data_IF_825113137368
#
_entry.id   IF_825113137368
#
_cell.length_a   1.000
_cell.length_b   1.000
_cell.length_c   1.000
_cell.angle_alpha   90.00
_cell.angle_beta   90.00
_cell.angle_gamma   90.00
#
_symmetry.space_group_name_H-M   'P 1'
#
loop_
_entity.id
_entity.type
_entity.pdbx_description
1 polymer ?
#
# COMPACT_ATOMS: atom_id res chain seq x y z
N UNK A 1 10.85 3.61 -3.61
CA UNK A 1 10.23 1.86 -3.99
C UNK A 1 9.57 2.08 -5.46
N UNK A 2 9.94 0.40 -5.89
CA UNK A 2 9.56 0.48 -6.79
C UNK A 2 8.81 -1.30 -6.74
N UNK A 3 7.65 -0.92 -8.24
CA UNK A 3 6.63 -1.96 -8.23
C UNK A 3 6.78 -2.74 -9.61
N UNK A 4 7.30 -3.98 -9.26
CA UNK A 4 7.81 -5.09 -10.68
C UNK A 4 5.87 -6.11 -11.19
N UNK A 5 5.62 -5.36 -12.30
CA UNK A 5 4.48 -6.18 -12.54
C UNK A 5 4.58 -7.28 -13.44
N UNK A 6 4.50 -8.51 -13.48
CA UNK A 6 4.59 -9.30 -14.66
C UNK A 6 2.84 -10.09 -15.26
N UNK A 7 2.79 -10.04 -16.31
CA UNK A 7 1.33 -10.71 -16.81
C UNK A 7 -0.07 -10.20 -16.53
N UNK A 8 0.00 -9.18 -16.11
CA UNK A 8 -1.13 -8.37 -15.69
C UNK A 8 -2.08 -8.18 -16.71
N UNK A 9 -3.12 -8.97 -17.56
CA UNK A 9 -3.42 -9.10 -18.52
C UNK A 9 -2.89 -8.73 -20.21
N UNK A 10 -3.04 -7.92 -20.62
CA UNK A 10 -1.97 -7.65 -21.86
C UNK A 10 -1.29 -6.75 -21.24
N UNK A 11 -0.18 -6.34 -20.29
CA UNK A 11 1.03 -6.49 -19.65
C UNK A 11 1.42 -7.38 -19.84
N UNK A 12 2.66 -7.31 -20.24
CA UNK A 12 3.62 -8.52 -20.23
C UNK A 12 5.39 -8.24 -18.84
N UNK A 13 5.37 -7.01 -19.12
CA UNK A 13 6.47 -6.75 -17.91
C UNK A 13 6.24 -5.27 -17.78
N UNK A 14 6.51 -4.71 -16.10
CA UNK A 14 6.35 -3.10 -16.41
C UNK A 14 6.83 -2.90 -14.98
N UNK A 15 7.67 -2.43 -14.66
CA UNK A 15 8.84 -2.16 -13.74
C UNK A 15 8.09 -0.20 -13.57
N UNK A 16 7.88 -0.11 -12.51
CA UNK A 16 7.03 1.18 -11.78
C UNK A 16 7.78 1.54 -10.51
N UNK A 17 8.75 3.32 -10.90
CA UNK A 17 9.22 3.74 -9.87
C UNK A 17 7.77 4.90 -9.44
N UNK A 18 8.16 3.85 -8.02
CA UNK A 18 6.84 5.46 -7.24
C UNK A 18 7.51 6.30 -6.40
N UNK A 19 8.79 6.58 -6.59
CA UNK A 19 9.32 7.69 -5.99
C UNK A 19 9.22 8.87 -6.77
N UNK A 20 8.85 9.04 -7.67
CA UNK A 20 8.14 10.34 -8.28
C UNK A 20 6.83 10.88 -7.91
N UNK A 21 7.11 12.22 -8.13
CA UNK A 21 5.95 12.81 -7.51
C UNK A 21 4.56 12.92 -8.50
N UNK A 22 4.88 12.47 -9.70
CA UNK A 22 3.88 12.30 -10.96
C UNK A 22 4.34 11.33 -11.36
N UNK A 23 3.26 10.32 -11.51
CA UNK A 23 3.06 9.21 -12.31
C UNK A 23 1.97 9.00 -13.72
N UNK A 24 2.67 9.53 -14.72
CA UNK A 24 2.03 8.98 -15.90
C UNK A 24 1.88 8.07 -16.86
N UNK A 25 1.10 7.50 -16.82
CA UNK A 25 0.75 6.39 -18.13
C UNK A 25 0.17 6.93 -19.08
N UNK A 26 0.80 6.92 -20.44
CA UNK A 26 0.15 6.87 -21.32
C UNK A 26 0.55 6.44 -22.59
N UNK A 27 -0.07 5.76 -23.57
CA UNK A 27 -0.53 5.25 -24.35
C UNK A 27 -2.05 4.64 -25.57
N UNK A 28 -1.60 3.99 -26.64
CA UNK A 28 -3.18 3.59 -27.23
C UNK A 28 -3.97 2.73 -25.76
N UNK A 29 -5.33 2.68 -26.59
CA UNK A 29 -6.64 1.98 -25.68
C UNK A 29 -6.36 0.36 -25.75
N UNK A 30 -6.58 -0.24 -24.84
CA UNK A 30 -5.98 -1.23 -24.28
C UNK A 30 -4.95 -1.49 -23.94
N UNK A 31 -3.58 -1.04 -23.93
CA UNK A 31 -2.10 -0.98 -23.84
C UNK A 31 -2.22 -1.47 -22.02
N UNK A 32 -3.47 -1.66 -20.89
CA UNK A 32 -3.17 -2.43 -19.59
C UNK A 32 -3.12 -0.94 -18.85
N UNK A 33 -2.92 0.37 -19.33
CA UNK A 33 -2.58 1.18 -18.63
C UNK A 33 -3.83 1.48 -16.79
N UNK A 34 -5.28 1.20 -16.82
CA UNK A 34 -6.53 1.04 -16.30
C UNK A 34 -5.58 0.11 -15.09
N UNK A 35 -5.63 -0.95 -15.52
CA UNK A 35 -4.90 -2.32 -15.13
C UNK A 35 -3.70 -1.98 -14.10
N UNK A 36 -2.91 -1.41 -14.93
CA UNK A 36 -1.61 -0.94 -13.78
C UNK A 36 -2.00 -0.16 -12.73
N UNK A 37 -2.66 0.94 -12.80
CA UNK A 37 -3.79 2.14 -12.33
C UNK A 37 -4.36 1.34 -11.24
N UNK A 38 -4.97 0.36 -11.11
CA UNK A 38 -6.08 -0.65 -10.48
C UNK A 38 -5.15 -1.25 -9.15
N UNK A 39 -3.41 -2.12 -9.79
CA UNK A 39 -3.38 -2.93 -8.85
C UNK A 39 -2.12 -1.55 -8.17
N UNK A 40 -2.03 -0.97 -8.45
CA UNK A 40 -1.23 0.17 -7.82
C UNK A 40 -2.26 0.88 -6.38
N UNK A 41 -3.33 0.99 -6.88
CA UNK A 41 -4.41 1.07 -6.16
C UNK A 41 -4.86 0.47 -5.34
N UNK A 42 -4.75 -0.60 -5.48
CA UNK A 42 -5.35 -1.94 -4.69
C UNK A 42 -4.27 -2.11 -3.95
N UNK A 43 -2.83 -2.37 -4.32
CA UNK A 43 -1.87 -2.46 -3.32
C UNK A 43 -1.82 -1.75 -2.27
N UNK A 44 -1.76 -0.29 -2.44
CA UNK A 44 -1.80 1.07 -1.18
C UNK A 44 -2.62 0.94 -0.94
N UNK A 45 -3.95 0.45 -0.92
CA UNK A 45 -5.65 0.55 -0.19
C UNK A 45 -5.97 -1.36 0.51
N UNK A 46 -5.16 -1.84 0.99
CA UNK A 46 -4.93 -3.28 1.68
C UNK A 46 -5.11 -3.32 3.49
N UNK A 47 -6.13 -2.43 3.81
CA UNK A 47 -6.67 -2.04 4.92
C UNK A 47 -6.69 -3.59 5.68
N UNK A 48 -7.32 -4.69 5.37
CA UNK A 48 -6.79 -5.83 5.94
C UNK A 48 -5.89 -6.66 6.21
N UNK A 49 -4.86 -6.38 5.43
CA UNK A 49 -3.08 -6.48 5.21
C UNK A 49 -2.67 -5.79 6.29
N UNK A 50 -3.24 -4.65 6.25
CA UNK A 50 -2.84 -3.39 7.03
C UNK A 50 -2.63 -3.75 8.75
N UNK A 51 -3.92 -3.87 8.80
CA UNK A 51 -4.41 -4.12 10.26
C UNK A 51 -3.90 -5.65 10.67
N UNK A 52 -3.55 -6.38 10.09
CA UNK A 52 -2.83 -7.54 10.39
C UNK A 52 -1.48 -7.26 10.61
N UNK A 53 -0.82 -6.77 9.66
CA UNK A 53 0.44 -6.18 10.65
C UNK A 53 0.54 -5.28 11.46
N UNK A 54 -0.22 -4.38 11.48
CA UNK A 54 -0.29 -2.93 12.42
C UNK A 54 -0.64 -3.50 13.85
N UNK A 55 -1.36 -5.10 14.11
CA UNK A 55 -1.74 -5.06 15.33
C UNK A 55 -1.23 -5.30 16.25
N UNK A 56 0.22 -5.71 16.13
CA UNK A 56 1.66 -5.75 17.01
C UNK A 56 2.49 -4.72 16.91
N UNK A 57 2.18 -3.72 16.29
CA UNK A 57 2.74 -2.76 16.12
C UNK A 57 2.43 -1.33 17.45
N UNK A 58 1.11 -1.11 17.65
CA UNK A 58 0.86 -0.15 17.73
C UNK A 58 0.48 -0.36 19.80
N UNK A 59 1.01 0.78 20.24
CA UNK A 59 1.06 1.06 21.54
C UNK A 59 0.30 2.21 22.14
N UNK A 60 -0.58 1.73 22.60
CA UNK A 60 -2.00 2.73 23.10
C UNK A 60 -1.53 3.23 24.62
N UNK A 61 -2.22 4.28 24.57
CA UNK A 61 -2.10 5.19 25.67
C UNK A 61 -3.14 4.65 26.81
N UNK A 62 -3.05 4.95 28.09
CA UNK A 62 -3.48 4.40 29.13
C UNK A 62 -4.90 5.05 29.12
N UNK A 63 -5.63 5.92 28.39
CA UNK A 63 -6.82 6.40 28.06
C UNK A 63 -7.47 6.10 27.02
N UNK A 64 -7.03 5.51 25.89
CA UNK A 64 -7.51 5.41 24.59
C UNK A 64 -7.07 5.81 23.71
N UNK A 65 -6.92 7.24 23.80
CA UNK A 65 -7.23 8.41 22.47
C UNK A 65 -5.96 8.15 21.57
N UNK A 66 -4.77 8.05 22.26
CA UNK A 66 -3.81 8.38 21.58
C UNK A 66 -2.93 6.54 21.05
N UNK A 67 -2.34 6.35 19.67
CA UNK A 67 -2.07 5.24 19.49
C UNK A 67 -0.63 5.65 18.85
N UNK A 68 0.39 4.91 19.46
CA UNK A 68 1.47 5.09 18.46
C UNK A 68 2.29 4.00 18.06
N UNK A 69 2.61 4.13 16.65
CA UNK A 69 3.08 3.27 15.98
C UNK A 69 4.64 3.36 15.56
N UNK A 70 5.44 2.22 15.59
CA UNK A 70 7.15 2.55 15.15
C UNK A 70 6.69 1.23 13.86
N UNK A 71 7.01 2.34 13.02
CA UNK A 71 6.95 2.00 11.24
C UNK A 71 8.36 1.31 11.13
N UNK A 72 9.11 0.32 11.43
CA UNK A 72 10.49 -0.02 11.27
C UNK A 72 10.66 -0.35 9.30
N UNK A 73 11.65 -1.03 9.11
CA UNK A 73 11.81 -1.52 7.77
C UNK A 73 11.03 -2.78 7.15
N UNK A 74 11.43 -3.25 8.36
CA UNK A 74 10.77 -5.19 8.73
C UNK A 74 9.45 -5.24 8.29
N UNK A 75 8.47 -4.20 8.96
CA UNK A 75 7.35 -3.86 9.12
C UNK A 75 6.84 -3.67 7.78
N UNK A 76 7.51 -2.50 6.83
CA UNK A 76 7.07 -1.80 5.83
C UNK A 76 7.21 -3.41 5.00
N UNK A 77 8.01 -4.02 4.72
CA UNK A 77 8.59 -4.92 3.51
C UNK A 77 7.58 -6.22 3.91
N UNK A 78 7.48 -6.69 5.16
CA UNK A 78 5.96 -7.34 5.27
C UNK A 78 5.04 -6.92 5.19
N UNK A 79 4.32 -5.87 5.02
CA UNK A 79 3.00 -5.24 4.73
C UNK A 79 3.13 -5.37 3.22
N UNK A 80 4.16 -4.82 2.28
CA UNK A 80 4.57 -4.69 0.78
C UNK A 80 4.58 -6.62 0.44
N UNK A 81 4.68 -7.20 1.26
CA UNK A 81 5.03 -9.10 1.01
C UNK A 81 3.41 -9.66 0.45
N UNK A 82 2.89 -9.21 1.99
CA UNK A 82 1.47 -9.91 2.28
C UNK A 82 0.50 -9.33 1.60
N UNK A 83 0.27 -7.84 0.96
CA UNK A 83 -0.45 -6.94 0.20
C UNK A 83 -0.34 -7.78 -1.15
N UNK A 84 1.16 -7.93 -1.84
CA UNK A 84 1.50 -8.23 -3.24
C UNK A 84 0.82 -10.03 -2.86
N UNK A 85 0.89 -10.76 -2.14
CA UNK A 85 0.35 -11.91 -1.56
C UNK A 85 -1.28 -12.21 -1.85
N UNK A 86 -1.84 -11.18 -1.52
CA UNK A 86 -2.87 -10.80 -1.54
C UNK A 86 -3.43 -10.60 -2.67
N UNK A 87 -3.25 -10.01 -3.44
CA UNK A 87 -3.41 -9.73 -4.72
C UNK A 87 -3.60 -10.38 -5.67
N UNK A 88 -2.42 -10.66 -5.50
CA UNK A 88 -1.90 -12.76 -6.90
C UNK A 88 -3.68 -13.04 -6.43
N UNK A 89 -3.67 -13.24 -5.19
CA UNK A 89 -4.60 -14.45 -5.16
C UNK A 89 -6.25 -14.21 -4.90
N UNK A 90 -6.37 -12.78 -5.22
CA UNK A 90 -7.96 -12.38 -5.24
C UNK A 90 -8.01 -11.19 -6.45
N UNK A 91 -7.22 -11.53 -7.41
CA UNK A 91 -7.08 -10.26 -8.82
C UNK A 91 -8.70 -10.68 -9.00
N UNK A 92 -9.54 -12.02 -9.23
CA UNK A 92 -9.95 -12.09 -10.16
C UNK A 92 -11.35 -11.21 -9.22
N UNK A 93 -12.09 -11.11 -8.03
CA UNK A 93 -12.41 -10.46 -7.63
C UNK A 93 -12.06 -8.68 -7.04
N UNK A 94 -10.96 -8.43 -7.76
CA UNK A 94 -10.48 -6.55 -7.67
C UNK A 94 -10.86 -6.51 -8.40
N UNK A 95 -10.96 -7.02 -9.90
CA UNK A 95 -11.61 -6.43 -10.76
C UNK A 95 -12.81 -7.11 -11.58
N UNK A 96 -13.56 -7.59 -10.78
CA UNK A 96 -15.43 -8.41 -10.45
C UNK A 96 -15.45 -9.17 -11.86
N UNK A 97 -14.09 -9.95 -12.25
CA UNK A 97 -14.09 -11.23 -13.11
C UNK A 97 -14.68 -12.18 -12.54
N UNK A 98 -15.26 -13.21 -13.38
CA UNK A 98 -15.61 -14.52 -13.31
C UNK A 98 -14.30 -15.63 -12.85
N UNK A 99 -14.81 -16.72 -12.39
CA UNK A 99 -13.23 -17.60 -12.04
C UNK A 99 -12.25 -18.15 -13.52
N UNK A 100 -13.57 -17.99 -14.40
CA UNK A 100 -12.72 -18.43 -16.12
C UNK A 100 -11.46 -17.22 -16.11
N UNK A 101 -12.88 -15.81 -16.19
CA UNK A 101 -11.60 -15.34 -16.51
C UNK A 101 -10.92 -14.96 -16.00
N UNK A 102 -10.47 -14.67 -14.82
CA UNK A 102 -9.11 -14.47 -13.72
C UNK A 102 -8.07 -15.49 -14.29
N UNK A 103 -8.80 -17.11 -14.62
CA UNK A 103 -7.83 -18.34 -14.96
C UNK A 103 -7.10 -17.59 -15.90
N UNK A 104 -8.02 -16.88 -17.25
CA UNK A 104 -7.54 -16.56 -18.70
C UNK A 104 -6.45 -14.89 -18.11
N UNK A 105 -7.07 -14.39 -17.70
CA UNK A 105 -6.17 -13.09 -17.25
C UNK A 105 -4.98 -12.57 -16.52
N UNK A 106 -4.91 -13.55 -15.50
CA UNK A 106 -3.66 -13.67 -14.67
C UNK A 106 -3.56 -15.23 -14.21
N UNK A 107 -3.79 -15.65 -14.89
CA UNK A 107 -2.96 -17.14 -14.37
C UNK A 107 -1.71 -17.36 -14.50
N UNK A 108 -0.60 -16.32 -14.87
CA UNK A 108 0.68 -16.34 -14.22
C UNK A 108 1.52 -14.24 -13.99
N UNK A 109 -0.02 -13.96 -13.37
CA UNK A 109 0.38 -12.56 -12.99
C UNK A 109 1.63 -12.53 -11.78
N UNK A 110 2.73 -11.76 -11.70
CA UNK A 110 3.15 -11.90 -10.29
C UNK A 110 3.45 -9.72 -9.90
N UNK A 111 3.70 -10.24 -9.11
CA UNK A 111 3.72 -8.87 -8.04
C UNK A 111 4.41 -8.64 -7.11
N UNK A 112 5.51 -7.69 -7.54
CA UNK A 112 7.01 -7.69 -6.49
C UNK A 112 6.90 -6.15 -5.98
N UNK A 113 7.31 -6.24 -4.56
CA UNK A 113 7.51 -4.87 -4.10
C UNK A 113 8.71 -4.46 -3.87
N UNK A 114 10.35 -3.85 -4.26
CA UNK A 114 10.89 -3.65 -4.23
C UNK A 114 11.19 -2.49 -3.46
N UNK A 115 11.47 -2.35 -1.84
CA UNK A 115 11.92 -1.50 -1.05
C UNK A 115 12.95 -1.50 -0.22
N UNK A 116 14.48 -0.92 -0.56
CA UNK A 116 15.62 -0.92 0.18
C UNK A 116 15.69 -0.20 0.91
N UNK A 117 17.28 0.29 1.67
CA UNK A 117 17.22 1.04 2.82
C UNK A 117 17.39 2.38 2.17
N UNK A 118 17.43 2.87 1.11
CA UNK A 118 17.52 4.29 0.92
C UNK A 118 15.53 4.60 0.81
N UNK A 119 15.19 3.96 0.84
CA UNK A 119 13.45 4.29 0.99
C UNK A 119 13.22 4.09 1.68
N UNK A 120 13.44 3.54 2.80
CA UNK A 120 13.83 3.76 4.62
C UNK A 120 13.57 4.47 4.64
N UNK A 121 14.90 4.99 4.16
CA UNK A 121 15.95 6.42 4.89
C UNK A 121 15.21 7.59 3.99
N UNK A 122 14.86 7.32 3.67
CA UNK A 122 13.51 8.69 3.00
C UNK A 122 12.57 8.80 4.24
N UNK A 123 11.84 7.70 4.22
CA UNK A 123 10.68 8.01 4.80
C UNK A 123 10.96 8.15 6.44
N UNK A 124 12.34 7.84 7.00
CA UNK A 124 12.73 8.08 8.62
C UNK A 124 13.14 9.74 8.12
N UNK A 125 13.53 10.28 7.47
CA UNK A 125 13.97 11.45 7.48
C UNK A 125 12.59 12.70 7.17
N UNK A 126 11.81 12.38 6.69
CA UNK A 126 10.56 12.96 6.40
C UNK A 126 9.99 13.09 7.62
N UNK A 127 8.66 14.00 7.60
CA UNK A 127 8.22 14.42 8.22
C UNK A 127 6.53 14.59 7.89
N UNK A 128 5.15 14.23 8.08
CA UNK A 128 3.93 14.29 7.21
C UNK A 128 3.41 14.44 8.31
N UNK A 129 2.34 15.28 8.15
CA UNK A 129 0.77 14.82 8.72
C UNK A 129 -0.35 14.26 8.27
N UNK A 130 -1.11 13.79 8.48
CA UNK A 130 -2.60 13.32 7.83
C UNK A 130 -3.36 13.32 8.58
N UNK A 131 -5.09 14.03 8.41
CA UNK A 131 -5.93 14.49 9.13
C UNK A 131 -6.90 13.70 8.04
N UNK A 132 -8.07 12.93 8.83
CA UNK A 132 -8.86 11.70 8.60
C UNK A 132 -10.17 11.98 9.37
N UNK A 133 -11.07 12.01 8.86
CA UNK A 133 -12.17 11.90 9.55
C UNK A 133 -13.41 10.95 9.17
N UNK A 134 -14.22 9.89 10.19
CA UNK A 134 -15.18 8.90 9.38
C UNK A 134 -15.97 9.15 10.94
N UNK A 135 -17.61 9.12 10.75
CA UNK A 135 -18.58 9.31 11.47
C UNK A 135 -18.48 10.81 12.71
N UNK A 136 -17.93 10.32 13.44
CA UNK A 136 -18.39 11.15 15.02
C UNK A 136 -16.81 11.27 15.34
N UNK A 137 -15.93 10.64 14.61
CA UNK A 137 -14.28 10.70 14.87
C UNK A 137 -12.91 11.32 14.45
N UNK A 138 -12.19 12.21 14.78
CA UNK A 138 -10.87 12.86 14.24
C UNK A 138 -9.96 12.18 14.58
N UNK A 139 -9.29 11.56 13.41
CA UNK A 139 -7.49 11.33 13.38
C UNK A 139 -7.15 12.15 13.04
N UNK A 140 -5.90 12.39 13.71
CA UNK A 140 -4.83 12.94 13.23
C UNK A 140 -3.84 12.49 13.63
N UNK A 141 -2.90 12.16 12.25
CA UNK A 141 -1.79 11.43 12.38
C UNK A 141 -0.57 12.60 12.15
N UNK A 142 0.54 12.04 12.85
CA UNK A 142 1.98 12.99 12.55
C UNK A 142 2.95 12.08 12.72
N UNK A 143 3.95 12.30 12.03
CA UNK A 143 5.35 11.46 11.93
C UNK A 143 6.32 12.71 12.12
N UNK A 144 7.49 12.89 13.12
CA UNK A 144 8.25 13.65 12.80
C UNK A 144 9.38 13.15 12.13
N UNK A 145 10.66 14.54 12.06
CA UNK A 145 11.60 13.69 10.86
C UNK A 145 12.48 13.52 11.86
N UNK A 146 13.24 12.49 11.32
CA UNK A 146 14.07 11.63 11.34
C UNK A 146 14.01 10.42 12.45
N UNK A 147 12.03 10.09 12.55
CA UNK A 147 11.71 8.87 13.84
C UNK A 147 11.04 8.27 12.82
N UNK A 148 10.80 6.35 13.39
CA UNK A 148 10.12 5.54 12.61
C UNK A 148 8.57 5.59 13.25
N UNK A 149 8.29 6.59 14.43
CA UNK A 149 7.18 6.29 15.53
C UNK A 149 5.78 7.89 14.44
N UNK A 150 4.88 6.82 14.52
CA UNK A 150 4.08 7.60 14.00
C UNK A 150 2.85 8.08 15.37
N UNK A 151 2.39 8.81 15.44
CA UNK A 151 1.64 8.95 16.96
C UNK A 151 0.46 9.65 15.56
N UNK A 152 -1.24 8.76 16.98
CA UNK A 152 -2.01 9.10 15.94
C UNK A 152 -3.62 9.10 17.41
N UNK A 153 -3.76 11.08 17.08
CA UNK A 153 -4.46 11.07 17.79
C UNK A 153 -6.20 11.07 17.98
N UNK A 154 -6.89 10.46 18.12
CA UNK A 154 -8.47 10.56 18.18
C UNK A 154 -8.97 10.97 18.71
N UNK A 155 -9.82 12.07 18.44
CA UNK A 155 -10.97 12.65 19.38
C UNK A 155 -11.95 12.58 18.76
N UNK A 156 -13.13 12.92 19.57
CA UNK A 156 -14.72 12.55 19.20
C UNK A 156 -15.25 14.55 18.79
N UNK A 157 -16.01 14.47 17.87
CA UNK A 157 -16.97 15.87 17.72
C UNK A 157 -17.21 16.36 18.60
#
# INVERSE_FOLDING_TARGET
MKVVIDNLGVVKHATIDLDKNILLFCGPNNSGKTYIAYVLNALLSQSPVLRSVMNNAVMKDQNGTTYTINITKELIVEYLKLASSYLQQNMGSIFGLSEEMEKSFFRSFKLECIYDDADYKRFFNDKFSLYYQADDRKYNGRKAKNSSEITIEISTM
#
